data_IF_177103568254
#
_entry.id   IF_177103568254
#
_cell.length_a   1.000
_cell.length_b   1.000
_cell.length_c   1.000
_cell.angle_alpha   90.00
_cell.angle_beta   90.00
_cell.angle_gamma   90.00
#
_symmetry.space_group_name_H-M   'P 1'
#
loop_
_entity.id
_entity.type
_entity.pdbx_description
1 polymer ?
#
# COMPACT_ATOMS: atom_id res chain seq x y z
N UNK A 1 -6.77 -3.13 -17.72
CA UNK A 1 -5.54 -1.85 -16.72
C UNK A 1 -5.60 -0.51 -17.47
N UNK A 2 -5.90 0.14 -17.39
CA UNK A 2 -5.61 1.72 -17.95
C UNK A 2 -4.00 2.23 -17.66
N UNK A 3 -3.85 3.29 -18.06
CA UNK A 3 -2.59 3.95 -17.46
C UNK A 3 -2.29 4.00 -16.03
N UNK A 4 -3.41 4.85 -15.29
CA UNK A 4 -3.73 5.26 -14.21
C UNK A 4 -2.87 4.11 -13.32
N UNK A 5 -4.00 2.98 -13.59
CA UNK A 5 -3.82 1.71 -12.62
C UNK A 5 -2.54 1.18 -12.88
N UNK A 6 -1.72 1.35 -14.33
CA UNK A 6 -0.33 0.95 -14.46
C UNK A 6 0.59 1.52 -13.28
N UNK A 7 0.50 2.99 -13.23
CA UNK A 7 1.47 4.08 -12.56
C UNK A 7 1.16 3.33 -11.00
N UNK A 8 -0.03 2.85 -10.77
CA UNK A 8 -0.64 2.47 -8.98
C UNK A 8 0.38 1.25 -8.93
N UNK A 9 0.34 0.60 -9.91
CA UNK A 9 1.30 -1.25 -9.83
C UNK A 9 2.20 -0.46 -9.29
N UNK A 10 3.27 0.42 -10.50
CA UNK A 10 4.63 0.50 -10.74
C UNK A 10 4.70 1.21 -9.22
N UNK A 11 4.34 2.36 -8.85
CA UNK A 11 4.33 2.97 -7.37
C UNK A 11 4.42 1.93 -6.32
N UNK A 12 3.35 1.02 -6.14
CA UNK A 12 3.58 -0.08 -5.38
C UNK A 12 5.14 -0.86 -5.30
N UNK A 13 5.41 -1.26 -6.36
CA UNK A 13 6.12 -2.32 -7.06
C UNK A 13 7.47 -1.48 -6.23
N UNK A 14 7.68 -0.03 -6.66
CA UNK A 14 8.72 0.39 -6.35
C UNK A 14 9.18 0.77 -4.81
N UNK A 15 7.57 0.68 -3.99
CA UNK A 15 7.61 1.26 -2.42
C UNK A 15 8.61 0.05 -2.07
N UNK A 16 7.94 -1.80 -2.61
CA UNK A 16 8.14 -2.95 -1.67
C UNK A 16 9.57 -2.92 -2.05
N UNK A 17 9.79 -3.14 -3.19
CA UNK A 17 11.64 -2.93 -4.19
C UNK A 17 12.26 -2.04 -3.02
N UNK A 18 12.13 -0.65 -2.39
CA UNK A 18 12.90 0.04 -1.28
C UNK A 18 12.96 -0.88 0.07
N UNK A 19 11.87 -1.22 0.38
CA UNK A 19 11.60 -1.63 2.04
C UNK A 19 11.94 -2.77 1.78
N UNK A 20 11.92 -4.07 0.99
CA UNK A 20 12.52 -4.93 0.83
C UNK A 20 14.33 -4.87 1.00
N UNK A 21 14.89 -3.89 0.59
CA UNK A 21 16.20 -4.11 0.53
C UNK A 21 16.59 -2.58 1.75
N UNK A 22 16.13 -2.34 2.39
CA UNK A 22 16.42 -1.21 3.68
C UNK A 22 15.77 -2.47 4.79
N UNK A 23 17.21 -2.67 5.48
CA UNK A 23 17.42 -3.25 6.54
C UNK A 23 17.43 -2.20 8.05
N UNK A 24 17.20 -1.30 8.09
CA UNK A 24 17.03 -0.61 9.27
C UNK A 24 15.70 -1.12 10.45
N UNK A 25 16.16 -0.99 11.53
CA UNK A 25 15.35 -1.37 12.34
C UNK A 25 14.48 -0.30 13.06
N UNK A 26 14.29 0.61 12.61
CA UNK A 26 13.48 2.17 12.86
C UNK A 26 13.20 3.06 11.78
N UNK A 27 12.16 3.89 11.85
CA UNK A 27 11.92 4.26 10.63
C UNK A 27 10.97 5.41 11.34
N UNK A 28 10.87 6.59 10.77
CA UNK A 28 10.09 8.09 10.62
C UNK A 28 9.03 8.25 10.40
N UNK A 29 7.65 7.59 10.52
CA UNK A 29 6.39 7.90 9.57
C UNK A 29 5.89 9.24 9.97
N UNK A 30 5.63 10.01 8.76
CA UNK A 30 5.08 10.90 8.90
C UNK A 30 3.32 11.11 8.93
N UNK A 31 2.70 11.12 9.87
CA UNK A 31 1.23 11.24 10.16
C UNK A 31 0.80 12.35 10.13
N UNK A 32 -0.59 12.57 9.40
CA UNK A 32 -1.73 13.77 9.43
C UNK A 32 -3.33 13.20 9.21
N UNK A 33 -3.06 13.75 10.59
CA UNK A 33 -4.81 13.42 10.72
C UNK A 33 -5.60 14.70 10.87
N UNK A 34 -6.37 15.16 9.41
CA UNK A 34 -7.01 16.59 9.00
C UNK A 34 -6.13 17.57 9.49
N UNK A 35 -5.52 18.52 10.23
CA UNK A 35 -5.00 19.63 10.09
C UNK A 35 -3.80 19.19 11.10
N UNK A 36 -3.62 18.09 12.00
CA UNK A 36 -2.45 18.10 12.50
C UNK A 36 -1.54 16.78 12.07
N UNK A 37 -0.43 17.29 12.09
CA UNK A 37 0.86 17.09 11.43
C UNK A 37 1.49 16.24 12.60
N UNK A 38 2.26 14.93 12.82
CA UNK A 38 3.64 14.75 13.81
C UNK A 38 4.08 13.83 13.13
N UNK A 39 5.32 13.03 14.12
CA UNK A 39 6.28 12.20 13.50
C UNK A 39 6.36 10.67 14.79
N UNK A 40 6.51 9.59 13.82
CA UNK A 40 6.38 8.49 15.10
C UNK A 40 7.17 7.88 14.53
N UNK A 41 8.90 7.28 15.43
CA UNK A 41 9.18 6.52 15.48
C UNK A 41 8.82 5.10 15.53
N UNK A 42 8.63 4.64 14.82
CA UNK A 42 8.08 2.69 14.72
C UNK A 42 9.45 1.98 14.47
N UNK A 43 8.98 0.49 14.83
CA UNK A 43 9.98 -0.45 14.59
C UNK A 43 9.53 -1.13 13.58
N UNK A 44 10.60 -2.12 12.72
CA UNK A 44 10.83 -2.30 11.57
C UNK A 44 9.51 -3.25 11.33
N UNK A 45 9.27 -3.92 12.41
CA UNK A 45 7.27 -4.97 12.43
C UNK A 45 6.28 -3.84 11.97
N UNK A 46 6.03 -2.80 12.36
CA UNK A 46 5.49 -1.67 12.39
C UNK A 46 5.07 -0.92 11.10
N UNK A 47 6.40 -0.58 10.72
CA UNK A 47 6.75 -0.44 9.37
C UNK A 47 6.39 -1.39 8.33
N UNK A 48 7.00 -2.42 8.14
CA UNK A 48 6.41 -3.20 7.43
C UNK A 48 4.96 -3.70 7.10
N UNK A 49 4.10 -3.77 7.85
CA UNK A 49 2.70 -3.84 8.37
C UNK A 49 2.18 -2.47 7.78
N UNK A 50 2.35 -1.25 8.01
CA UNK A 50 2.08 -0.30 7.13
C UNK A 50 2.29 -0.01 5.82
N UNK A 51 3.77 -0.58 5.47
CA UNK A 51 3.53 -0.86 3.69
C UNK A 51 2.66 -2.00 3.35
N UNK A 52 2.30 -2.69 3.93
CA UNK A 52 1.45 -3.72 3.15
C UNK A 52 0.00 -3.32 3.80
N UNK A 53 -0.65 -2.19 4.69
CA UNK A 53 -1.81 -1.85 4.34
C UNK A 53 -2.07 -0.86 4.07
N UNK A 54 -0.70 0.08 3.33
CA UNK A 54 -0.87 0.85 2.31
C UNK A 54 -0.73 0.82 0.67
N UNK A 55 -0.39 -0.33 0.48
CA UNK A 55 -0.52 -1.52 -0.67
C UNK A 55 -1.73 -2.21 -0.96
N UNK A 56 -2.14 -2.48 -0.59
CA UNK A 56 -3.41 -3.02 -0.21
C UNK A 56 -4.59 -1.89 -0.05
N UNK A 57 -4.32 -0.73 0.26
CA UNK A 57 -5.59 0.21 -0.11
C UNK A 57 -5.39 0.94 -1.78
N UNK A 58 -4.09 1.09 -2.11
CA UNK A 58 -3.52 1.28 -3.39
C UNK A 58 -4.46 0.63 -4.01
N UNK A 59 -4.25 -1.00 -4.01
CA UNK A 59 -5.26 -1.73 -4.89
C UNK A 59 -6.61 -1.35 -4.82
N UNK A 60 -6.97 -1.69 -3.55
CA UNK A 60 -8.59 -1.78 -3.54
C UNK A 60 -9.08 -0.19 -4.01
N UNK A 61 -8.38 0.92 -3.87
CA UNK A 61 -8.71 2.48 -4.14
C UNK A 61 -8.96 2.05 -6.01
N UNK A 62 -7.98 1.37 -6.45
CA UNK A 62 -7.49 1.87 -8.08
C UNK A 62 -7.80 0.39 -8.99
N UNK A 63 -8.41 -0.78 -7.98
CA UNK A 63 -8.83 -1.80 -8.98
C UNK A 63 -9.87 -2.38 -8.59
N UNK A 64 -11.29 -2.05 -9.75
CA UNK A 64 -11.81 -3.10 -9.27
C UNK A 64 -12.32 -4.65 -9.00
N UNK A 65 -12.26 -5.51 -8.06
CA UNK A 65 -11.95 -6.88 -8.33
C UNK A 65 -13.80 -7.32 -8.42
N UNK A 66 -14.21 -7.35 -9.46
CA UNK A 66 -15.96 -7.98 -9.60
C UNK A 66 -15.21 -9.68 -9.19
N UNK A 67 -15.83 -10.52 -8.37
CA UNK A 67 -16.10 -11.30 -7.84
C UNK A 67 -16.83 -12.12 -8.62
N UNK A 68 -18.00 -11.41 -9.59
CA UNK A 68 -18.68 -12.09 -10.04
C UNK A 68 -18.39 -13.08 -11.58
N UNK A 69 -18.15 -14.06 -10.61
CA UNK A 69 -18.15 -15.23 -11.33
C UNK A 69 -19.92 -15.46 -11.79
N UNK A 70 -20.36 -15.15 -12.39
CA UNK A 70 -21.76 -15.33 -12.65
C UNK A 70 -21.33 -16.79 -13.30
N UNK A 71 -22.10 -17.77 -12.27
CA UNK A 71 -22.68 -18.82 -12.11
C UNK A 71 -23.80 -18.52 -12.93
N UNK A 72 -23.62 -18.58 -14.41
CA UNK A 72 -24.66 -19.17 -15.74
C UNK A 72 -25.17 -20.45 -14.98
N UNK A 73 -26.24 -20.58 -14.48
CA UNK A 73 -27.30 -21.76 -14.09
C UNK A 73 -27.43 -21.61 -15.41
N UNK A 74 -27.29 -22.82 -15.53
CA UNK A 74 -27.43 -23.94 -16.87
C UNK A 74 -29.32 -24.43 -16.89
#
# INVERSE_FOLDING_TARGET
MNNEQKEVIQDIYNTLEAVAYNTSMEYIHNCVDGKKEWTENVNREEHLQAIIEWALQQIENNFDFDNDTEVEEL
#
